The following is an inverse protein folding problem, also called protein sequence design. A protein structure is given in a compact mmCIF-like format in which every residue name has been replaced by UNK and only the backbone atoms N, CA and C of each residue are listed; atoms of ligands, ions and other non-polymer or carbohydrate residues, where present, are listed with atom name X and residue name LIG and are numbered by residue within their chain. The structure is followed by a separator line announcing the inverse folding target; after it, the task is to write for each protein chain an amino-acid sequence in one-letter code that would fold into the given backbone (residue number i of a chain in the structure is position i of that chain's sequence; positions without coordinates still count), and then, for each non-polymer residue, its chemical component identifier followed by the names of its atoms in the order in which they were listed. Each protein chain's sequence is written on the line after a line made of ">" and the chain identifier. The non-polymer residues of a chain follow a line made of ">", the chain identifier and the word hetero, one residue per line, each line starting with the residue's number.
data_IF_164844018011
#
_entry.id   IF_164844018011
#
_cell.length_a   1.000
_cell.length_b   1.000
_cell.length_c   1.000
_cell.angle_alpha   90.00
_cell.angle_beta   90.00
_cell.angle_gamma   90.00
#
_symmetry.space_group_name_H-M   'P 1'
#
loop_
_entity.id
_entity.type
_entity.pdbx_description
1 polymer ?
#
# COMPACT_ATOMS: atom_id res chain seq x y z
N UNK A 1 -24.48 -31.99 -7.01
CA UNK A 1 -24.69 -30.59 -7.48
C UNK A 1 -24.83 -29.85 -6.38
N UNK A 2 -23.92 -28.86 -5.71
CA UNK A 2 -23.67 -27.83 -4.48
C UNK A 2 -23.36 -26.55 -5.00
N UNK A 3 -23.90 -25.51 -4.15
CA UNK A 3 -23.53 -24.19 -4.72
C UNK A 3 -21.80 -23.82 -4.08
N UNK A 4 -21.47 -23.17 -4.87
CA UNK A 4 -19.83 -22.71 -4.17
C UNK A 4 -19.65 -22.23 -2.93
N UNK A 5 -19.26 -22.72 -2.15
CA UNK A 5 -18.35 -22.04 -1.02
C UNK A 5 -17.93 -20.75 -1.53
N UNK A 6 -17.89 -20.02 0.03
CA UNK A 6 -17.11 -18.29 -0.05
C UNK A 6 -15.97 -18.18 -0.61
N UNK A 7 -15.02 -19.23 -0.37
CA UNK A 7 -13.57 -19.35 -0.51
C UNK A 7 -13.35 -19.38 -2.12
N UNK A 8 -14.32 -20.20 -2.93
CA UNK A 8 -14.00 -19.80 -3.99
C UNK A 8 -14.79 -19.31 -4.78
N UNK A 9 -15.55 -18.48 -4.26
CA UNK A 9 -16.31 -17.34 -4.68
C UNK A 9 -15.13 -15.73 -4.28
N UNK A 10 -14.22 -15.89 -3.48
CA UNK A 10 -13.17 -15.03 -3.15
C UNK A 10 -12.30 -14.73 -4.21
N UNK A 11 -12.01 -15.93 -4.59
CA UNK A 11 -10.68 -16.49 -6.02
C UNK A 11 -10.86 -15.71 -7.06
N UNK A 12 -12.34 -15.56 -7.05
CA UNK A 12 -13.09 -14.84 -8.66
C UNK A 12 -12.57 -13.12 -8.75
N UNK A 13 -12.06 -12.47 -7.21
CA UNK A 13 -11.98 -11.28 -7.33
C UNK A 13 -12.61 -10.73 -7.31
N UNK A 14 -14.19 -10.32 -7.10
CA UNK A 14 -15.30 -10.04 -7.47
C UNK A 14 -15.30 -8.98 -6.12
N UNK A 15 -15.78 -7.21 -7.16
CA UNK A 15 -15.52 -6.37 -6.01
C UNK A 15 -16.48 -6.62 -4.76
N UNK A 16 -17.15 -7.48 -4.19
CA UNK A 16 -17.48 -7.41 -2.88
C UNK A 16 -16.06 -7.81 -2.08
N UNK A 17 -15.36 -8.63 -2.89
CA UNK A 17 -13.90 -9.40 -2.02
C UNK A 17 -12.76 -8.89 -2.49
N UNK A 18 -13.03 -7.52 -3.28
CA UNK A 18 -11.41 -6.90 -3.71
C UNK A 18 -11.44 -5.70 -2.60
N UNK A 19 -9.93 -5.10 -2.58
CA UNK A 19 -9.93 -4.36 -1.74
C UNK A 19 -10.24 -3.33 -2.45
N UNK A 20 -10.58 -1.65 -1.82
CA UNK A 20 -10.72 -0.60 -2.38
C UNK A 20 -9.41 -0.33 -2.70
N UNK A 21 -8.70 -0.37 -4.17
CA UNK A 21 -7.53 0.29 -4.37
C UNK A 21 -7.11 1.50 -4.55
N UNK A 22 -8.29 2.42 -4.83
CA UNK A 22 -8.21 3.48 -5.06
C UNK A 22 -7.78 4.67 -3.91
N UNK A 23 -8.47 3.95 -2.92
CA UNK A 23 -8.17 5.06 -1.15
C UNK A 23 -7.08 4.42 -0.69
N UNK A 24 -5.91 3.79 -1.26
CA UNK A 24 -5.04 3.00 -0.64
C UNK A 24 -3.70 3.76 -1.24
N UNK A 25 -2.76 4.40 0.15
CA UNK A 25 -1.49 4.88 -0.10
C UNK A 25 -0.34 4.18 -1.21
N UNK A 26 0.23 4.52 -2.05
CA UNK A 26 1.26 3.89 -3.30
C UNK A 26 1.76 3.07 -2.36
N UNK A 27 2.63 2.08 -3.40
CA UNK A 27 3.42 0.89 -2.69
C UNK A 27 4.57 1.27 -1.75
N UNK A 28 4.15 0.72 -0.57
CA UNK A 28 4.92 0.61 0.61
C UNK A 28 6.72 0.14 0.38
N UNK A 29 7.34 0.52 0.08
CA UNK A 29 8.98 -0.30 -0.21
C UNK A 29 10.04 0.38 0.02
N UNK A 30 10.98 -0.26 0.67
CA UNK A 30 12.27 0.13 0.93
C UNK A 30 13.18 0.47 -0.50
N UNK A 31 13.79 1.76 -0.13
CA UNK A 31 14.73 2.18 -1.50
C UNK A 31 15.44 0.61 -2.04
N UNK A 32 16.00 0.16 -3.33
CA UNK A 32 16.45 -0.86 -3.73
C UNK A 32 17.99 -0.13 -3.56
N UNK A 33 18.53 1.11 -3.19
CA UNK A 33 19.82 1.79 -2.97
C UNK A 33 19.93 0.83 -1.53
N UNK A 34 21.84 1.10 -1.46
CA UNK A 34 22.25 0.22 -0.26
C UNK A 34 22.42 1.46 0.72
N UNK A 35 22.88 2.52 0.12
CA UNK A 35 22.40 3.78 1.57
C UNK A 35 21.48 5.04 0.46
N UNK A 36 20.41 4.81 1.55
CA UNK A 36 19.40 6.07 1.27
C UNK A 36 19.59 7.34 2.39
N UNK A 37 19.78 8.41 1.84
CA UNK A 37 19.12 9.42 2.90
C UNK A 37 17.89 10.52 2.04
N UNK A 38 16.98 10.86 2.98
CA UNK A 38 16.35 11.34 2.65
C UNK A 38 15.60 12.02 4.12
N UNK A 39 14.38 13.34 3.82
CA UNK A 39 14.22 14.10 5.14
C UNK A 39 12.86 13.41 4.84
N UNK A 40 12.28 13.43 5.95
CA UNK A 40 10.54 12.89 6.72
C UNK A 40 9.52 14.37 6.44
N UNK A 41 9.20 14.34 5.06
CA UNK A 41 8.49 15.64 5.04
C UNK A 41 6.79 15.78 5.60
N UNK A 42 6.37 14.26 5.81
CA UNK A 42 5.10 14.28 6.27
C UNK A 42 5.12 13.32 6.81
N UNK A 43 3.84 12.94 8.28
CA UNK A 43 3.14 11.06 8.83
C UNK A 43 1.37 11.40 8.01
N UNK A 44 1.83 10.41 7.20
CA UNK A 44 0.02 10.24 6.66
C UNK A 44 -0.76 9.04 7.51
N UNK A 45 -2.01 9.26 7.12
CA UNK A 45 -2.83 7.84 7.19
C UNK A 45 -3.34 7.13 6.35
N UNK A 46 -2.95 6.06 6.08
CA UNK A 46 -3.10 5.41 5.32
C UNK A 46 -4.82 4.46 5.55
N UNK A 47 -5.84 4.38 4.18
CA UNK A 47 -6.59 3.26 4.23
C UNK A 47 -6.60 2.40 4.29
N UNK A 48 -5.62 1.35 4.27
CA UNK A 48 -5.52 0.18 4.73
C UNK A 48 -4.67 -0.35 5.65
N UNK A 49 -3.49 0.42 6.07
CA UNK A 49 -2.77 0.06 6.83
C UNK A 49 -3.10 0.84 8.29
N UNK A 50 -3.18 -0.23 9.42
CA UNK A 50 -3.50 0.52 10.47
C UNK A 50 -2.44 1.48 11.51
N UNK A 51 -1.36 1.54 10.96
CA UNK A 51 -0.32 1.87 11.21
C UNK A 51 0.26 3.35 10.47
N UNK A 52 0.35 4.53 11.26
CA UNK A 52 0.66 5.87 10.42
C UNK A 52 2.01 5.33 9.49
N UNK A 53 2.33 6.04 8.11
CA UNK A 53 3.21 6.11 7.34
C UNK A 53 3.96 7.00 7.15
N UNK A 54 4.85 7.52 7.13
CA UNK A 54 5.82 9.02 6.69
C UNK A 54 6.67 9.11 5.06
N UNK A 55 6.00 9.80 4.74
CA UNK A 55 6.67 10.71 3.33
C UNK A 55 7.89 10.78 3.08
N UNK A 56 8.77 10.46 2.50
CA UNK A 56 10.31 10.65 2.91
C UNK A 56 10.52 11.31 1.80
N UNK A 57 11.09 12.60 1.59
CA UNK A 57 11.57 13.40 0.29
C UNK A 57 13.24 13.05 0.16
N UNK A 58 13.76 12.27 -1.00
CA UNK A 58 14.75 12.14 -1.19
C UNK A 58 15.84 13.76 -1.92
N UNK A 59 17.26 13.68 -1.61
CA UNK A 59 17.85 15.00 -2.52
C UNK A 59 17.50 14.85 -3.75
N UNK A 60 17.69 13.68 -4.39
CA UNK A 60 17.23 13.80 -6.02
C UNK A 60 15.36 13.71 -6.49
N UNK A 61 14.64 14.16 -5.60
CA UNK A 61 13.26 15.24 -5.66
C UNK A 61 12.70 13.80 -5.57
N UNK A 62 12.81 12.52 -5.57
CA UNK A 62 11.99 11.22 -4.87
C UNK A 62 11.13 10.84 -4.06
N UNK A 63 10.10 10.76 -4.16
CA UNK A 63 9.27 10.83 -3.02
C UNK A 63 8.74 9.09 -2.62
N UNK A 64 9.01 8.81 -1.40
CA UNK A 64 8.89 7.76 -1.00
C UNK A 64 7.89 7.66 0.08
N UNK A 65 7.43 6.42 -0.03
CA UNK A 65 6.72 5.80 1.62
C UNK A 65 7.13 4.85 2.03
N UNK A 66 7.55 4.79 3.66
CA UNK A 66 7.94 3.87 4.22
C UNK A 66 7.32 4.16 5.98
#
# INVERSE_FOLDING_TARGET
>A
MGKKLILQRRGRGTPRFRVPSRSCLDDIRYPMDTEFEGVVSEILRDAIHTSPIMKIKSKDDRTLLL
#
